data_IF_294985236584
#
_entry.id   IF_294985236584
#
_cell.length_a   1.000
_cell.length_b   1.000
_cell.length_c   1.000
_cell.angle_alpha   90.00
_cell.angle_beta   90.00
_cell.angle_gamma   90.00
#
_symmetry.space_group_name_H-M   'P 1'
#
loop_
_entity.id
_entity.type
_entity.pdbx_description
1 polymer ?
#
# COMPACT_ATOMS: atom_id res chain seq x y z
N UNK A 1 -9.85 7.98 -5.47
CA UNK A 1 -8.07 7.57 -6.04
C UNK A 1 -7.20 7.50 -5.08
N UNK A 2 -6.39 6.77 -5.25
CA UNK A 2 -5.09 6.21 -3.79
C UNK A 2 -4.19 5.84 -5.05
N UNK A 3 -2.87 5.49 -3.57
CA UNK A 3 -1.74 5.08 -4.51
C UNK A 3 -1.97 3.45 -3.85
N UNK A 4 -1.31 3.00 -5.63
CA UNK A 4 -0.41 1.56 -5.20
C UNK A 4 0.91 0.94 -5.53
N UNK A 5 1.56 0.51 -4.83
CA UNK A 5 2.49 -0.05 -5.16
C UNK A 5 2.79 -1.15 -4.06
N UNK A 6 4.31 -1.12 -4.26
CA UNK A 6 5.00 -1.84 -2.84
C UNK A 6 5.66 -0.77 -2.47
N UNK A 7 6.24 -1.01 -0.81
CA UNK A 7 6.58 -0.36 -0.18
C UNK A 7 8.39 0.09 -0.71
N UNK A 8 9.16 -1.15 -0.78
CA UNK A 8 10.54 -1.01 -1.98
C UNK A 8 10.03 0.25 -3.33
N UNK A 9 9.33 -0.43 -4.31
CA UNK A 9 9.60 -0.05 -5.12
C UNK A 9 8.62 1.21 -5.48
N UNK A 10 7.59 1.72 -4.21
CA UNK A 10 7.79 3.42 -4.34
C UNK A 10 9.71 3.76 -3.80
N UNK A 11 10.14 3.42 -2.53
CA UNK A 11 10.99 3.75 -2.14
C UNK A 11 12.32 3.84 -3.69
N UNK A 12 12.27 3.18 -4.56
CA UNK A 12 13.20 3.06 -5.45
C UNK A 12 12.61 4.27 -6.51
N UNK A 13 11.29 4.26 -7.24
CA UNK A 13 10.90 5.02 -8.16
C UNK A 13 10.20 6.32 -7.84
N UNK A 14 9.62 6.47 -6.77
CA UNK A 14 8.90 7.69 -6.64
C UNK A 14 9.86 8.32 -5.37
N UNK A 15 10.02 7.55 -4.65
CA UNK A 15 11.56 8.23 -3.56
C UNK A 15 10.28 9.23 -2.28
N UNK A 16 11.00 9.93 -1.91
CA UNK A 16 10.11 10.43 -0.38
C UNK A 16 9.36 11.90 -1.34
N UNK A 17 8.12 10.96 -0.71
CA UNK A 17 7.25 12.91 -0.83
C UNK A 17 7.23 13.95 0.24
N UNK A 18 7.15 14.86 -0.45
CA UNK A 18 7.08 16.06 1.16
C UNK A 18 5.46 16.23 1.30
N UNK A 19 5.71 16.71 2.58
CA UNK A 19 3.90 16.53 3.44
C UNK A 19 3.12 17.83 2.57
N UNK A 20 3.73 18.57 1.79
CA UNK A 20 3.29 19.42 1.46
C UNK A 20 2.57 18.89 0.05
N UNK A 21 2.97 17.98 -0.81
CA UNK A 21 2.72 17.21 -2.00
C UNK A 21 1.38 17.14 -2.50
N UNK A 22 0.42 17.43 -3.24
CA UNK A 22 -1.08 16.62 -3.40
C UNK A 22 -1.28 15.30 -3.42
N UNK A 23 0.36 14.62 -3.35
CA UNK A 23 -0.11 12.81 -2.72
C UNK A 23 -0.06 12.50 -1.50
N UNK A 24 -0.07 13.36 -0.76
CA UNK A 24 0.19 13.79 0.73
C UNK A 24 -1.33 13.07 1.31
N UNK A 25 -1.93 11.82 2.02
CA UNK A 25 -3.09 11.69 2.80
C UNK A 25 -3.72 11.16 1.71
N UNK A 26 -3.48 10.71 0.62
CA UNK A 26 -3.74 10.11 -0.66
C UNK A 26 -4.20 8.55 0.49
N UNK A 27 -5.19 7.51 0.14
CA UNK A 27 -5.20 6.17 0.45
C UNK A 27 -4.15 4.97 0.34
N UNK A 28 -3.73 4.25 0.72
CA UNK A 28 -2.72 3.39 0.41
C UNK A 28 -3.01 2.04 -0.36
N UNK A 29 -2.76 1.48 -1.53
CA UNK A 29 -2.94 -0.14 -1.30
C UNK A 29 -1.50 -0.59 -1.31
N UNK A 30 -1.07 -1.64 -0.75
CA UNK A 30 -0.09 -1.86 -0.30
C UNK A 30 0.38 -3.34 -1.03
N UNK A 31 0.84 -3.15 -1.97
CA UNK A 31 0.90 -4.81 -3.10
C UNK A 31 2.27 -5.70 -2.09
N UNK A 32 2.41 -6.75 -2.49
CA UNK A 32 3.09 -8.04 -1.89
C UNK A 32 3.50 -8.47 -0.70
N UNK A 33 1.74 -8.73 -0.84
CA UNK A 33 1.66 -9.88 0.80
C UNK A 33 1.40 -11.34 0.20
N UNK A 34 2.45 -12.00 0.99
CA UNK A 34 2.75 -13.42 0.68
C UNK A 34 1.36 -14.51 0.79
N UNK A 35 0.28 -13.67 1.35
CA UNK A 35 -0.42 -14.73 1.94
C UNK A 35 -2.28 -13.58 2.20
N UNK A 36 -3.13 -14.41 2.47
CA UNK A 36 -4.48 -13.41 2.65
C UNK A 36 -4.24 -12.76 4.13
N UNK A 37 -3.22 -13.73 5.26
CA UNK A 37 -2.98 -13.17 6.44
C UNK A 37 -2.51 -12.47 6.63
N UNK A 38 -1.24 -12.31 5.95
CA UNK A 38 0.05 -11.33 5.45
C UNK A 38 -0.48 -9.71 5.06
N UNK A 39 -1.66 -10.41 4.42
CA UNK A 39 -2.41 -8.90 3.59
C UNK A 39 -3.45 -8.07 4.78
N UNK A 40 -3.64 -9.15 5.82
CA UNK A 40 -4.69 -8.28 6.74
C UNK A 40 -3.70 -7.75 7.35
N UNK A 41 -2.51 -8.30 8.12
CA UNK A 41 -1.65 -8.12 8.80
C UNK A 41 -1.11 -7.14 8.30
N UNK A 42 -0.36 -6.38 6.73
CA UNK A 42 -0.12 -5.47 6.43
C UNK A 42 -1.22 -4.09 6.42
N UNK A 43 -2.37 -4.36 6.53
CA UNK A 43 -3.08 -3.68 6.67
C UNK A 43 -2.86 -2.25 8.25
N UNK A 44 -1.64 -2.70 8.51
CA UNK A 44 -1.29 -1.51 10.37
C UNK A 44 -0.10 -0.68 9.84
N UNK A 45 0.51 -0.94 8.21
CA UNK A 45 1.88 -0.88 8.04
C UNK A 45 1.57 0.98 7.49
N UNK A 46 2.88 1.46 7.80
CA UNK A 46 2.62 2.79 7.14
C UNK A 46 2.30 2.99 5.37
N UNK A 47 1.16 3.94 5.20
CA UNK A 47 1.03 4.41 3.52
C UNK A 47 2.28 5.06 3.03
N UNK A 48 1.90 4.79 1.74
CA UNK A 48 3.32 5.19 0.99
C UNK A 48 3.66 6.58 1.00
N UNK A 49 2.74 7.31 1.96
CA UNK A 49 2.95 8.74 1.22
C UNK A 49 2.70 9.45 3.08
N UNK A 50 3.18 10.97 3.35
CA UNK A 50 3.31 10.85 4.58
C UNK A 50 1.65 11.49 4.46
N UNK A 51 0.88 11.38 6.17
CA UNK A 51 -0.68 11.19 6.46
C UNK A 51 -1.15 10.20 5.69
N UNK A 52 -0.97 9.63 4.76
CA UNK A 52 -1.49 8.08 4.25
C UNK A 52 -1.66 7.00 5.16
N UNK A 53 -3.05 6.80 5.08
CA UNK A 53 -3.86 5.13 5.89
C UNK A 53 -3.54 4.07 4.68
N UNK A 54 -3.32 2.67 4.88
CA UNK A 54 -3.45 1.87 4.39
C UNK A 54 -5.02 1.55 4.06
N UNK A 55 -5.51 1.70 3.19
CA UNK A 55 -7.11 1.02 2.80
C UNK A 55 -7.06 -0.22 2.10
N UNK A 56 -6.20 -0.70 1.43
CA UNK A 56 -6.29 -1.88 0.52
C UNK A 56 -4.59 -2.74 0.86
N UNK A 57 -5.00 -4.41 1.03
CA UNK A 57 -3.43 -4.79 0.73
C UNK A 57 -4.08 -5.85 -0.20
N UNK A 58 -2.86 -6.24 -1.46
CA UNK A 58 -2.69 -7.10 -2.04
C UNK A 58 -1.99 -8.12 -2.14
N UNK A 59 -2.38 -9.27 -2.04
CA UNK A 59 -1.68 -10.60 -2.14
C UNK A 59 -1.77 -11.70 -3.53
N UNK A 60 -0.88 -12.34 -3.61
CA UNK A 60 -1.25 -13.56 -4.90
C UNK A 60 -1.39 -14.56 -4.20
N UNK A 61 -2.03 -15.23 -4.76
CA UNK A 61 -2.66 -16.52 -4.22
C UNK A 61 -3.16 -17.38 -5.54
N UNK A 62 -2.47 -18.99 -6.13
CA UNK A 62 -3.22 -19.82 -6.87
C UNK A 62 -2.79 -18.68 -8.17
N UNK A 63 -1.92 -17.83 -8.40
CA UNK A 63 -1.86 -16.76 -9.78
C UNK A 63 -2.54 -15.85 -10.31
N UNK A 64 -3.59 -15.68 -9.36
CA UNK A 64 -4.19 -14.29 -9.30
C UNK A 64 -4.05 -13.32 -8.27
N UNK A 65 -4.65 -12.36 -8.04
CA UNK A 65 -4.24 -11.21 -7.46
C UNK A 65 -5.58 -10.96 -6.37
N UNK A 66 -5.30 -11.20 -4.76
CA UNK A 66 -6.74 -10.93 -4.16
C UNK A 66 -6.29 -9.89 -3.83
N UNK A 67 -7.28 -9.23 -3.30
CA UNK A 67 -7.47 -7.66 -2.48
C UNK A 67 -8.05 -8.11 -1.26
N UNK A 68 -7.51 -7.52 0.13
CA UNK A 68 -7.55 -7.46 1.45
C UNK A 68 -7.96 -6.00 1.94
N UNK A 69 -9.04 -5.69 2.39
CA UNK A 69 -10.30 -4.23 2.61
C UNK A 69 -9.43 -3.57 3.83
N UNK A 70 -8.81 -2.73 4.16
CA UNK A 70 -8.42 -2.60 5.36
C UNK A 70 -9.50 -1.40 5.90
N UNK A 71 -10.38 -1.08 5.98
CA UNK A 71 -11.46 -0.37 6.10
C UNK A 71 -12.74 -1.09 6.58
#
# INVERSE_FOLDING_TARGET
>A
MGLYSTGYQWAQIAGTVKSTSPLAGLPSWLAGAASASRAKSNCALTGLTPRSRVSVTQYISGGLDYNYSCI
#
